data_IF_731302032814
#
_entry.id   IF_731302032814
#
_cell.length_a   1.000
_cell.length_b   1.000
_cell.length_c   1.000
_cell.angle_alpha   90.00
_cell.angle_beta   90.00
_cell.angle_gamma   90.00
#
_symmetry.space_group_name_H-M   'P 1'
#
loop_
_entity.id
_entity.type
_entity.pdbx_description
1 polymer ?
#
# COMPACT_ATOMS: atom_id res chain seq x y z
N UNK A 1 12.35 -15.36 -2.58
CA UNK A 1 13.20 -16.10 -2.00
C UNK A 1 12.73 -16.83 -3.48
N UNK A 2 14.00 -17.68 -3.73
CA UNK A 2 14.11 -19.09 -4.76
C UNK A 2 13.07 -20.08 -4.69
N UNK A 3 12.23 -20.84 -5.74
CA UNK A 3 11.82 -21.59 -5.37
C UNK A 3 12.79 -22.91 -4.97
N UNK A 4 13.51 -23.29 -5.11
CA UNK A 4 14.18 -24.49 -4.64
C UNK A 4 14.52 -24.13 -2.85
N UNK A 5 14.60 -23.05 -2.37
CA UNK A 5 14.61 -23.03 -0.99
C UNK A 5 13.01 -23.11 -0.18
N UNK A 6 11.91 -23.19 -1.15
CA UNK A 6 10.62 -23.27 -0.73
C UNK A 6 10.71 -24.55 -0.39
N UNK A 7 10.79 -25.23 -1.79
CA UNK A 7 10.99 -27.14 -1.78
C UNK A 7 11.70 -27.76 -0.86
N UNK A 8 12.90 -27.02 -0.35
CA UNK A 8 13.75 -27.63 0.51
C UNK A 8 13.43 -27.16 2.59
N UNK A 9 12.14 -26.25 2.24
CA UNK A 9 11.56 -26.19 3.61
C UNK A 9 10.85 -27.67 4.65
N UNK A 10 11.93 -28.10 5.18
CA UNK A 10 11.62 -29.33 5.60
C UNK A 10 11.49 -28.69 7.39
N UNK A 11 10.67 -29.54 8.75
CA UNK A 11 10.84 -29.39 10.22
C UNK A 11 12.26 -28.41 10.67
N UNK A 12 12.34 -27.50 11.09
CA UNK A 12 13.13 -26.47 11.62
C UNK A 12 13.59 -25.52 10.70
N UNK A 13 13.24 -25.30 9.48
CA UNK A 13 13.34 -24.33 8.70
C UNK A 13 13.53 -22.96 9.41
N UNK A 14 14.46 -22.06 9.59
CA UNK A 14 14.63 -20.71 9.77
C UNK A 14 14.15 -19.79 8.46
N UNK A 15 13.52 -18.59 8.37
CA UNK A 15 13.67 -17.89 7.66
C UNK A 15 13.93 -16.40 8.01
N UNK A 16 14.79 -16.11 8.07
CA UNK A 16 15.07 -14.48 8.75
C UNK A 16 14.25 -13.58 7.55
N UNK A 17 13.66 -12.74 8.74
CA UNK A 17 12.83 -11.33 7.86
C UNK A 17 13.66 -10.51 8.03
N UNK A 18 13.60 -9.38 6.64
CA UNK A 18 14.26 -7.89 7.08
C UNK A 18 13.85 -7.61 8.06
N UNK A 19 12.57 -7.64 8.76
CA UNK A 19 11.57 -6.97 9.37
C UNK A 19 11.85 -6.89 10.89
N UNK A 20 12.35 -5.82 11.94
CA UNK A 20 12.21 -6.04 13.06
C UNK A 20 11.03 -5.35 13.87
N UNK A 21 11.27 -5.60 15.22
CA UNK A 21 9.79 -5.32 16.42
C UNK A 21 9.72 -4.04 15.97
N UNK A 22 10.88 -2.65 15.66
CA UNK A 22 10.85 -1.27 15.65
C UNK A 22 10.25 -0.91 14.08
N UNK A 23 10.35 -1.87 13.07
CA UNK A 23 9.84 -1.19 11.87
C UNK A 23 8.76 -0.95 11.63
N UNK A 24 8.36 0.14 11.00
CA UNK A 24 7.05 0.19 10.29
C UNK A 24 6.30 -0.93 9.56
N UNK A 25 4.88 -1.41 10.05
CA UNK A 25 3.84 -2.38 9.10
C UNK A 25 3.36 -1.95 8.22
N UNK A 26 3.28 -2.12 7.08
CA UNK A 26 2.05 -2.00 6.51
C UNK A 26 0.53 -3.25 6.54
N UNK A 27 -0.52 -2.46 6.87
CA UNK A 27 -1.91 -2.90 7.12
C UNK A 27 -2.72 -3.33 6.09
N UNK A 28 -3.02 -4.41 5.56
CA UNK A 28 -3.33 -4.69 4.06
C UNK A 28 -4.95 -5.48 4.45
N UNK A 29 -5.87 -4.92 3.85
CA UNK A 29 -7.21 -5.54 4.04
C UNK A 29 -7.36 -5.92 2.41
N UNK A 30 -7.78 -7.19 2.11
CA UNK A 30 -8.27 -7.82 1.13
C UNK A 30 -6.94 -7.56 0.07
N UNK A 31 -5.65 -7.99 0.36
CA UNK A 31 -4.52 -7.48 -0.34
C UNK A 31 -4.11 -5.79 -0.83
N UNK A 32 -5.32 -4.88 -0.29
CA UNK A 32 -5.28 -3.72 -0.36
C UNK A 32 -4.60 -2.59 0.72
N UNK A 33 -3.15 -2.04 0.62
CA UNK A 33 -2.33 -1.38 1.72
C UNK A 33 -3.82 0.13 1.74
N UNK A 34 -4.20 -0.62 3.55
CA UNK A 34 -5.07 0.75 3.57
C UNK A 34 -4.46 2.11 5.12
N UNK A 35 -3.51 1.07 5.47
CA UNK A 35 -2.77 2.15 6.86
C UNK A 35 -1.48 1.85 6.99
N UNK A 36 -0.52 2.07 7.50
CA UNK A 36 0.78 1.96 8.55
C UNK A 36 1.04 2.26 9.70
N UNK A 37 1.27 1.59 10.64
CA UNK A 37 1.35 1.14 11.70
C UNK A 37 2.70 0.97 12.43
N UNK A 38 2.99 1.16 13.57
CA UNK A 38 4.39 0.20 14.61
C UNK A 38 3.91 -0.66 15.05
N UNK A 39 4.69 -1.75 15.49
CA UNK A 39 4.24 -2.84 16.24
C UNK A 39 4.74 -2.37 17.98
N UNK A 40 3.85 -2.64 18.63
CA UNK A 40 3.50 -2.62 19.89
C UNK A 40 3.35 -3.98 20.66
N UNK A 41 4.40 -4.29 21.55
CA UNK A 41 4.12 -5.57 22.20
C UNK A 41 4.04 -5.69 23.55
N UNK A 42 3.24 -5.94 24.19
CA UNK A 42 2.61 -5.62 26.01
C UNK A 42 2.23 -7.32 26.17
N UNK A 43 3.44 -7.35 26.96
CA UNK A 43 3.97 -9.20 27.76
C UNK A 43 3.49 -10.02 26.09
N UNK A 44 2.14 -10.57 26.49
CA UNK A 44 1.92 -12.16 25.88
C UNK A 44 0.77 -11.41 24.21
N UNK A 45 0.71 -10.09 24.41
CA UNK A 45 -0.29 -9.18 23.46
C UNK A 45 0.65 -8.33 22.29
N UNK A 46 0.73 -8.93 21.03
CA UNK A 46 1.12 -8.55 19.78
C UNK A 46 -0.12 -7.17 19.19
N UNK A 47 0.16 -6.12 19.65
CA UNK A 47 -0.97 -4.95 19.06
C UNK A 47 -0.30 -4.03 17.94
N UNK A 48 -1.09 -3.25 16.38
CA UNK A 48 -0.45 -2.47 16.01
C UNK A 48 -1.25 -1.05 16.24
N UNK A 49 0.00 -0.23 16.39
CA UNK A 49 -0.72 1.13 16.92
C UNK A 49 -0.40 2.19 15.00
N UNK A 50 -2.15 2.48 14.81
CA UNK A 50 -2.12 3.29 13.67
C UNK A 50 -1.29 4.63 13.52
N UNK A 51 -0.12 4.82 12.36
CA UNK A 51 0.22 6.25 12.55
C UNK A 51 0.00 6.85 11.61
N UNK A 52 -0.39 6.05 10.38
CA UNK A 52 -0.72 6.97 8.56
C UNK A 52 -1.90 6.11 8.10
N UNK A 53 -2.87 6.95 8.13
CA UNK A 53 -4.34 6.40 7.28
C UNK A 53 -3.89 6.43 5.22
N UNK A 54 -3.38 5.50 4.65
CA UNK A 54 -3.45 5.59 3.31
C UNK A 54 -5.12 5.36 3.02
N UNK A 55 -5.50 7.10 2.44
CA UNK A 55 -6.88 7.23 2.31
C UNK A 55 -6.68 7.01 0.38
N UNK A 56 -7.61 6.17 -0.12
CA UNK A 56 -8.24 6.06 -1.14
C UNK A 56 -8.04 7.45 -1.89
N UNK A 57 -7.01 7.20 -3.21
CA UNK A 57 -7.48 8.36 -4.40
C UNK A 57 -9.27 8.51 -4.32
N UNK A 58 -9.86 9.86 -3.56
CA UNK A 58 -10.85 10.49 -4.26
C UNK A 58 -10.94 10.53 -5.54
N UNK A 59 -11.83 9.65 -6.29
CA UNK A 59 -11.92 10.10 -7.85
C UNK A 59 -12.77 11.42 -7.43
N UNK A 60 -12.36 12.27 -8.19
CA UNK A 60 -12.84 13.60 -8.11
C UNK A 60 -13.59 13.55 -9.29
N UNK A 61 -14.65 13.00 -9.01
CA UNK A 61 -16.25 13.11 -9.83
C UNK A 61 -16.81 14.20 -9.80
N UNK A 62 -16.32 15.65 -10.47
CA UNK A 62 -16.99 16.93 -11.37
C UNK A 62 -18.24 16.10 -11.86
N UNK A 63 -19.71 16.75 -10.90
CA UNK A 63 -20.45 16.19 -11.94
C UNK A 63 -20.73 17.02 -13.34
N UNK A 64 -20.29 16.08 -14.38
CA UNK A 64 -20.79 16.77 -15.63
C UNK A 64 -19.33 15.96 -16.31
N UNK A 65 -18.20 15.53 -16.07
CA UNK A 65 -17.46 15.08 -16.63
C UNK A 65 -17.67 13.83 -17.18
N UNK A 66 -17.34 13.20 -18.19
CA UNK A 66 -17.15 11.54 -18.92
C UNK A 66 -16.51 11.19 -18.44
N UNK A 67 -16.19 9.79 -18.55
CA UNK A 67 -14.91 8.95 -18.82
C UNK A 67 -14.40 9.25 -20.35
N UNK A 68 -13.49 10.28 -20.66
CA UNK A 68 -13.23 10.66 -21.90
C UNK A 68 -12.61 11.98 -22.60
N UNK A 69 -12.94 13.17 -21.66
CA UNK A 69 -12.68 14.03 -21.46
C UNK A 69 -11.49 14.55 -21.52
N UNK A 70 -10.42 14.07 -20.63
CA UNK A 70 -9.56 14.12 -19.76
C UNK A 70 -8.54 14.93 -21.04
N UNK A 71 -8.76 14.18 -21.94
CA UNK A 71 -7.65 14.28 -23.07
C UNK A 71 -7.61 15.86 -23.59
N UNK A 72 -9.41 16.00 -23.79
CA UNK A 72 -9.76 17.33 -24.62
C UNK A 72 -8.92 18.89 -23.88
N UNK A 73 -9.20 18.71 -22.43
CA UNK A 73 -8.53 19.94 -21.61
C UNK A 73 -7.30 20.04 -21.44
N UNK A 74 -6.18 19.55 -21.96
CA UNK A 74 -4.94 19.25 -22.54
C UNK A 74 -4.58 20.28 -23.66
N UNK A 75 -5.63 19.90 -25.18
CA UNK A 75 -5.25 20.34 -26.13
C UNK A 75 -6.00 21.63 -26.41
N UNK A 76 -7.15 22.13 -25.73
CA UNK A 76 -7.43 23.56 -25.28
C UNK A 76 -6.34 24.44 -24.43
N UNK A 77 -5.69 23.64 -23.93
CA UNK A 77 -4.95 24.51 -22.73
C UNK A 77 -3.23 25.29 -24.36
N UNK A 78 -3.17 24.69 -24.73
CA UNK A 78 -2.22 24.41 -26.33
C UNK A 78 -2.34 25.14 -27.34
N UNK A 79 -4.22 25.81 -27.28
CA UNK A 79 -4.29 26.94 -28.51
C UNK A 79 -4.39 28.19 -27.55
N UNK A 80 -4.57 28.45 -26.43
CA UNK A 80 -4.61 29.92 -25.49
C UNK A 80 -3.22 29.87 -25.85
N UNK A 81 -1.88 29.45 -25.86
CA UNK A 81 -0.68 29.69 -25.55
C UNK A 81 0.38 29.96 -26.93
N UNK A 82 -0.56 30.23 -27.97
CA UNK A 82 0.28 30.54 -29.54
C UNK A 82 -0.77 31.38 -30.11
#
# INVERSE_FOLDING_TARGET
MPIHMLLRMGRGAVIELDSTDSDMVEILANNHPIARGQIVVTGNRISVEVTELIRKAEVVREPGIRIGDGGAAFLGALSDAL
#
